data_IF_685169868816
#
_entry.id   IF_685169868816
#
_cell.length_a   1.000
_cell.length_b   1.000
_cell.length_c   1.000
_cell.angle_alpha   90.00
_cell.angle_beta   90.00
_cell.angle_gamma   90.00
#
_symmetry.space_group_name_H-M   'P 1'
#
loop_
_entity.id
_entity.type
_entity.pdbx_description
1 polymer ?
#
# COMPACT_ATOMS: atom_id res chain seq x y z
N UNK A 1 -21.63 10.50 -10.32
CA UNK A 1 -21.30 9.28 -10.13
C UNK A 1 -21.89 8.29 -9.24
N UNK A 2 -22.13 7.13 -9.77
CA UNK A 2 -21.94 6.69 -8.03
C UNK A 2 -20.95 6.10 -7.36
N UNK A 3 -21.14 6.19 -6.00
CA UNK A 3 -19.75 4.96 -5.48
C UNK A 3 -20.07 3.45 -5.74
N UNK A 4 -18.90 2.66 -5.91
CA UNK A 4 -18.99 1.19 -6.51
C UNK A 4 -17.32 0.86 -5.59
N UNK A 5 -18.71 0.51 -4.56
CA UNK A 5 -18.10 -0.47 -3.52
C UNK A 5 -17.41 -1.43 -3.93
N UNK A 6 -17.86 -2.22 -4.88
CA UNK A 6 -17.27 -4.01 -5.17
C UNK A 6 -15.93 -3.65 -5.90
N UNK A 7 -15.56 -2.81 -6.49
CA UNK A 7 -14.80 -2.06 -7.08
C UNK A 7 -13.74 -1.62 -6.11
N UNK A 8 -14.25 -0.84 -5.50
CA UNK A 8 -13.26 -0.58 -4.12
C UNK A 8 -12.54 -1.63 -3.35
N UNK A 9 -13.71 -2.75 -3.31
CA UNK A 9 -12.78 -3.53 -2.50
C UNK A 9 -11.86 -4.52 -2.95
N UNK A 10 -12.05 -4.86 -4.19
CA UNK A 10 -11.32 -5.28 -5.30
C UNK A 10 -9.76 -4.97 -5.18
N UNK A 11 -9.47 -3.47 -4.79
CA UNK A 11 -8.12 -3.37 -4.28
C UNK A 11 -7.56 -3.55 -3.47
N UNK A 12 -8.46 -3.90 -2.28
CA UNK A 12 -8.41 -4.68 -0.90
C UNK A 12 -8.19 -5.82 -1.09
N UNK A 13 -6.64 -6.65 -1.31
CA UNK A 13 -6.46 -7.88 -1.25
C UNK A 13 -7.01 -9.11 -0.47
N UNK A 14 -6.70 -8.50 1.05
CA UNK A 14 -6.71 -8.92 1.65
C UNK A 14 -8.46 -9.46 2.21
N UNK A 15 -9.73 -8.28 1.60
CA UNK A 15 -10.72 -8.54 1.98
C UNK A 15 -11.18 -9.77 1.83
N UNK A 16 -10.71 -10.44 0.64
CA UNK A 16 -11.12 -11.95 -0.08
C UNK A 16 -10.45 -13.44 0.68
N UNK A 17 -9.86 -12.82 1.44
CA UNK A 17 -9.75 -13.89 2.61
C UNK A 17 -11.18 -14.33 3.75
N UNK A 18 -10.28 -15.95 4.05
CA UNK A 18 -11.13 -16.48 4.91
C UNK A 18 -10.39 -16.62 6.46
N UNK A 19 -11.41 -16.32 7.43
CA UNK A 19 -10.63 -16.46 8.88
C UNK A 19 -11.55 -17.20 9.86
N UNK A 20 -11.38 -18.52 10.21
CA UNK A 20 -11.66 -19.77 11.13
C UNK A 20 -13.02 -19.92 9.47
N UNK A 21 -12.48 -20.19 8.50
CA UNK A 21 -13.28 -21.07 7.07
C UNK A 21 -14.85 -20.03 7.10
N UNK A 22 -14.73 -18.69 7.37
CA UNK A 22 -15.45 -17.94 6.92
C UNK A 22 -15.28 -15.95 6.51
N UNK A 23 -15.47 -15.94 5.34
CA UNK A 23 -14.97 -14.98 5.03
C UNK A 23 -15.37 -13.30 5.98
N UNK A 24 -13.77 -12.75 5.78
CA UNK A 24 -13.41 -12.04 6.70
C UNK A 24 -14.32 -10.54 6.53
N UNK A 25 -15.07 -9.86 7.89
CA UNK A 25 -15.81 -8.80 8.13
C UNK A 25 -14.66 -7.67 9.00
N UNK A 26 -13.83 -7.72 8.69
CA UNK A 26 -13.03 -6.75 9.11
C UNK A 26 -13.46 -4.66 9.33
N UNK A 27 -14.00 -4.99 10.76
CA UNK A 27 -14.86 -3.94 11.43
C UNK A 27 -14.14 -3.33 12.80
N UNK A 28 -12.46 -3.17 12.26
CA UNK A 28 -11.67 -2.43 12.92
C UNK A 28 -10.40 -1.68 12.37
N UNK A 29 -11.15 -0.96 11.80
CA UNK A 29 -10.17 0.23 10.56
C UNK A 29 -9.98 1.09 10.93
N UNK A 30 -10.70 1.60 12.82
CA UNK A 30 -10.78 2.81 13.52
C UNK A 30 -9.19 2.66 14.32
N UNK A 31 -8.67 1.16 14.59
CA UNK A 31 -7.26 1.07 15.33
C UNK A 31 -6.11 0.64 13.97
N UNK A 32 -6.65 0.54 12.96
CA UNK A 32 -5.50 0.31 11.67
C UNK A 32 -6.85 0.53 10.41
N UNK A 33 -6.65 0.82 9.11
CA UNK A 33 -6.86 0.43 7.96
C UNK A 33 -6.30 -0.50 6.99
N UNK A 34 -7.28 -1.40 6.45
CA UNK A 34 -6.31 -2.66 5.35
C UNK A 34 -5.96 -1.47 4.23
N UNK A 35 -5.07 -1.79 3.54
CA UNK A 35 -4.37 -1.12 1.96
C UNK A 35 -4.69 -2.03 1.39
N UNK A 36 -4.56 -0.66 -0.24
CA UNK A 36 -4.94 -0.70 -1.68
C UNK A 36 -3.92 -1.89 -1.93
N UNK A 37 -3.54 -2.04 -2.98
CA UNK A 37 -2.82 -3.09 -3.95
C UNK A 37 -1.69 -1.75 -4.37
N UNK A 38 -2.36 -0.82 -4.75
CA UNK A 38 -1.60 0.45 -5.09
C UNK A 38 -0.27 0.60 -4.01
N UNK A 39 -0.94 1.07 -2.79
CA UNK A 39 -0.12 0.86 -1.75
C UNK A 39 0.90 0.49 -1.33
N UNK A 40 0.32 -0.93 -1.55
CA UNK A 40 1.07 -2.01 -1.25
C UNK A 40 2.32 -2.42 -2.22
N UNK A 41 1.94 -1.92 -3.80
CA UNK A 41 3.05 -2.17 -5.17
C UNK A 41 4.08 -1.16 -4.82
N UNK A 42 3.55 0.33 -4.74
CA UNK A 42 4.61 1.58 -3.97
C UNK A 42 5.53 1.33 -2.95
N UNK A 43 5.14 0.39 -2.10
CA UNK A 43 6.16 0.23 -1.10
C UNK A 43 6.71 -1.37 -1.33
N UNK A 44 6.60 -1.54 -2.16
CA UNK A 44 7.75 -3.00 -3.00
C UNK A 44 8.32 -2.70 -3.84
N UNK A 45 8.27 -1.67 -4.53
CA UNK A 45 9.03 -1.13 -5.70
C UNK A 45 10.12 0.01 -5.16
N UNK A 46 9.62 0.71 -3.92
CA UNK A 46 10.73 1.09 -3.18
C UNK A 46 11.84 0.28 -2.54
N UNK A 47 11.04 -0.30 -2.00
CA UNK A 47 12.34 -1.51 -1.02
C UNK A 47 12.90 -2.29 -2.38
N UNK A 48 12.32 -2.38 -3.22
CA UNK A 48 13.07 -3.32 -4.57
C UNK A 48 14.42 -2.78 -5.66
N UNK A 49 13.73 -1.19 -5.72
CA UNK A 49 14.56 -0.89 -6.67
C UNK A 49 14.72 0.42 -6.55
N UNK A 50 14.57 1.24 -5.42
CA UNK A 50 15.00 2.15 -4.88
C UNK A 50 15.36 2.50 -3.48
N UNK A 51 15.82 1.93 -2.92
CA UNK A 51 15.86 1.78 -0.88
C UNK A 51 17.09 2.69 -0.62
N UNK A 52 17.04 3.61 -0.35
CA UNK A 52 17.87 4.42 0.58
C UNK A 52 17.31 5.31 1.88
N UNK A 53 18.12 6.08 2.65
CA UNK A 53 17.85 7.03 3.32
C UNK A 53 17.24 8.42 2.33
N UNK A 54 16.26 9.06 2.72
CA UNK A 54 15.92 10.13 2.08
C UNK A 54 16.61 11.69 2.02
N UNK A 55 17.69 11.39 3.12
CA UNK A 55 18.56 12.75 3.42
C UNK A 55 19.16 13.33 2.20
N UNK A 56 18.71 13.62 1.21
CA UNK A 56 19.19 14.11 -0.27
C UNK A 56 20.73 14.18 -0.35
N UNK A 57 21.13 12.70 -0.48
CA UNK A 57 22.23 12.08 -0.48
C UNK A 57 23.00 12.45 -2.02
N UNK A 58 24.25 11.93 -2.02
CA UNK A 58 25.10 12.87 -2.78
C UNK A 58 24.80 12.08 -4.30
N UNK A 59 23.93 10.63 -3.95
CA UNK A 59 24.32 9.06 -4.71
C UNK A 59 22.57 8.69 -5.16
N UNK A 60 22.79 8.16 -6.32
CA UNK A 60 21.64 7.75 -7.28
C UNK A 60 20.40 7.44 -6.37
N UNK A 61 20.40 6.28 -5.86
CA UNK A 61 19.74 5.62 -5.00
C UNK A 61 19.27 6.72 -3.82
N UNK A 62 19.77 7.35 -3.22
CA UNK A 62 19.14 8.62 -2.03
C UNK A 62 18.40 9.46 -3.14
N UNK A 63 18.69 9.90 -4.31
CA UNK A 63 17.54 11.02 -4.80
C UNK A 63 16.69 9.89 -5.12
N UNK A 64 16.44 9.00 -5.79
CA UNK A 64 15.57 8.06 -6.16
C UNK A 64 14.59 7.96 -5.20
N UNK A 65 14.81 7.65 -4.02
CA UNK A 65 14.36 7.38 -2.99
C UNK A 65 13.19 8.57 -2.31
N UNK A 66 14.00 9.86 -2.04
CA UNK A 66 13.87 11.18 -2.07
C UNK A 66 12.53 12.03 -3.24
N UNK A 67 12.85 11.33 -3.99
CA UNK A 67 11.47 11.44 -5.26
C UNK A 67 10.71 10.79 -5.00
N UNK A 68 10.77 9.50 -5.34
CA UNK A 68 9.50 8.45 -4.48
C UNK A 68 8.07 8.70 -3.14
N UNK A 69 9.49 8.98 -2.04
CA UNK A 69 9.03 9.56 -1.33
C UNK A 69 7.71 11.13 -1.32
N UNK A 70 8.59 12.48 -2.32
CA UNK A 70 8.19 13.57 -2.09
C UNK A 70 6.99 13.61 -2.86
N UNK A 71 6.80 12.80 -4.23
CA UNK A 71 5.68 12.63 -4.93
C UNK A 71 4.25 11.85 -4.65
#
# INVERSE_FOLDING_TARGET
>A
MAFDVEAVRADFPILSRQINGKPLVYLDSGASAQKPRAVIEAMTRVMEHSYANVHRGLHTLANETTDAYEA
#
